data_IF_780444785443
#
_entry.id   IF_780444785443
#
_cell.length_a   1.000
_cell.length_b   1.000
_cell.length_c   1.000
_cell.angle_alpha   90.00
_cell.angle_beta   90.00
_cell.angle_gamma   90.00
#
_symmetry.space_group_name_H-M   'P 1'
#
loop_
_entity.id
_entity.type
_entity.pdbx_description
1 polymer ?
#
# COMPACT_ATOMS: atom_id res chain seq x y z
N UNK A 1 15.52 11.23 65.57
CA UNK A 1 14.89 11.73 64.60
C UNK A 1 14.51 11.21 63.54
N UNK A 2 13.85 10.44 63.22
CA UNK A 2 13.14 9.24 62.41
C UNK A 2 12.60 10.16 61.03
N UNK A 3 13.59 10.10 60.13
CA UNK A 3 13.04 10.76 59.21
C UNK A 3 12.48 9.69 58.11
N UNK A 4 10.99 10.38 57.46
CA UNK A 4 9.85 9.90 56.76
C UNK A 4 10.58 9.11 55.12
N UNK A 5 10.73 7.28 55.02
CA UNK A 5 10.88 7.15 53.67
C UNK A 5 9.77 6.51 52.98
N UNK A 6 8.61 7.25 53.19
CA UNK A 6 6.96 7.17 52.61
C UNK A 6 7.04 7.60 51.44
N UNK A 7 7.72 8.14 50.64
CA UNK A 7 7.87 8.91 49.27
C UNK A 7 7.75 8.45 48.25
N UNK A 8 8.99 7.75 48.59
CA UNK A 8 9.99 6.59 46.94
C UNK A 8 9.02 5.78 47.02
N UNK A 9 8.13 4.58 47.62
CA UNK A 9 7.62 3.64 47.58
C UNK A 9 6.24 4.05 46.86
N UNK A 10 5.83 5.12 46.90
CA UNK A 10 4.52 5.65 45.96
C UNK A 10 4.69 5.98 44.30
N UNK A 11 5.70 6.38 44.50
CA UNK A 11 6.27 7.01 43.41
C UNK A 11 6.50 6.16 42.07
N UNK A 12 6.94 4.82 43.13
CA UNK A 12 7.47 3.67 42.47
C UNK A 12 6.45 2.86 41.60
N UNK A 13 5.60 2.35 42.65
CA UNK A 13 4.51 1.73 42.54
C UNK A 13 3.10 2.71 41.33
N UNK A 14 3.73 3.90 41.32
CA UNK A 14 2.78 4.80 39.57
C UNK A 14 3.27 4.27 39.16
N UNK A 15 4.96 4.33 38.91
CA UNK A 15 5.48 3.82 37.57
C UNK A 15 5.15 2.77 37.36
N UNK A 16 5.46 1.73 38.63
CA UNK A 16 4.72 0.53 37.72
C UNK A 16 3.22 -0.05 37.19
N UNK A 17 2.56 0.65 37.78
CA UNK A 17 1.29 0.78 37.21
C UNK A 17 1.37 1.48 35.89
N UNK A 18 1.79 2.31 35.75
CA UNK A 18 2.26 3.14 34.34
C UNK A 18 2.44 2.06 33.13
N UNK A 19 3.15 0.88 33.49
CA UNK A 19 4.06 0.21 32.84
C UNK A 19 2.88 -1.73 32.85
N UNK A 20 1.76 -1.21 33.28
CA UNK A 20 0.43 -2.17 32.89
C UNK A 20 -0.76 -2.08 31.73
N UNK A 21 -0.03 -0.74 31.24
CA UNK A 21 -1.09 -0.01 30.05
C UNK A 21 -0.45 -0.27 29.00
N UNK A 22 1.01 -1.05 28.39
CA UNK A 22 1.01 -1.21 27.36
C UNK A 22 -0.25 -2.05 26.81
N UNK A 23 -0.45 -1.13 25.65
CA UNK A 23 -2.09 -1.66 24.64
C UNK A 23 -0.87 -2.52 23.36
N UNK A 24 -1.38 -3.43 23.69
CA UNK A 24 -1.08 -4.43 22.90
C UNK A 24 -1.15 -3.76 20.76
N UNK A 25 -0.22 -3.22 20.44
CA UNK A 25 -0.60 -2.60 19.00
C UNK A 25 -1.04 -3.55 17.76
N UNK A 26 -1.76 -3.70 17.44
CA UNK A 26 -1.83 -4.49 16.47
C UNK A 26 -1.66 -4.08 15.23
N UNK A 27 -0.75 -4.54 14.48
CA UNK A 27 -0.46 -4.38 12.93
C UNK A 27 -0.59 -4.71 12.19
N UNK A 28 -1.04 -4.84 11.56
CA UNK A 28 -1.54 -5.86 9.43
C UNK A 28 -0.15 -5.26 9.40
N UNK A 29 0.85 -6.55 8.79
CA UNK A 29 1.69 -6.76 7.87
C UNK A 29 1.76 -6.66 6.70
N UNK A 30 1.16 -5.23 6.09
CA UNK A 30 0.59 -5.63 4.38
C UNK A 30 1.91 -4.30 4.22
N UNK A 31 2.26 -4.80 2.95
CA UNK A 31 3.09 -3.85 2.03
C UNK A 31 2.41 -2.95 1.52
N UNK A 32 2.55 -1.68 1.67
CA UNK A 32 1.31 -1.06 1.53
C UNK A 32 1.76 -0.48 -0.51
N UNK A 33 1.85 -1.16 -0.95
CA UNK A 33 2.59 -0.93 -2.33
C UNK A 33 1.47 -1.24 -3.58
N UNK A 34 1.76 -0.31 -4.06
CA UNK A 34 1.12 -0.17 -5.69
C UNK A 34 1.31 -1.10 -6.71
N UNK A 35 0.37 -2.31 -7.00
CA UNK A 35 0.46 -3.57 -7.59
C UNK A 35 0.09 -3.23 -8.71
N UNK A 36 0.67 -3.64 -9.85
CA UNK A 36 0.62 -3.79 -11.24
C UNK A 36 0.25 -5.25 -12.28
N UNK A 37 -0.52 -5.08 -12.73
CA UNK A 37 -1.12 -6.57 -14.00
C UNK A 37 -0.05 -6.01 -14.70
N UNK A 38 1.21 -6.56 -15.48
CA UNK A 38 2.04 -5.66 -16.05
C UNK A 38 1.42 -6.51 -17.88
N UNK A 39 2.48 -6.01 -18.63
CA UNK A 39 1.81 -6.09 -20.08
C UNK A 39 1.64 -7.57 -20.89
N UNK A 40 0.97 -8.37 -20.83
CA UNK A 40 1.00 -10.02 -20.98
C UNK A 40 0.67 -10.75 -19.83
N UNK A 41 0.54 -10.52 -18.68
CA UNK A 41 0.03 -10.89 -17.51
C UNK A 41 -1.40 -10.87 -17.63
N UNK A 42 -1.86 -12.09 -17.34
CA UNK A 42 -3.26 -12.44 -16.54
C UNK A 42 -3.97 -12.08 -15.32
N UNK A 43 -2.51 -11.96 -14.44
CA UNK A 43 -2.97 -12.10 -13.29
C UNK A 43 -1.92 -11.63 -12.39
N UNK A 44 -1.81 -11.36 -11.45
CA UNK A 44 -1.14 -11.19 -10.03
C UNK A 44 -1.10 -12.10 -9.09
N UNK A 45 -0.20 -12.28 -8.54
CA UNK A 45 -0.32 -12.90 -7.11
C UNK A 45 0.29 -12.66 -6.03
N UNK A 46 -0.47 -12.22 -4.87
CA UNK A 46 0.45 -11.78 -3.67
C UNK A 46 -0.10 -12.81 -2.33
N UNK A 47 0.73 -12.49 -1.82
CA UNK A 47 0.84 -13.42 0.22
C UNK A 47 0.54 -12.35 1.00
N UNK A 48 -0.56 -13.28 1.82
CA UNK A 48 -0.91 -12.90 2.84
C UNK A 48 -0.94 -13.87 3.67
N UNK A 49 -0.35 -13.24 5.50
CA UNK A 49 -0.42 -13.77 6.23
C UNK A 49 -1.18 -13.31 7.20
N UNK A 50 -2.11 -14.22 8.20
CA UNK A 50 -2.49 -13.89 9.08
C UNK A 50 -1.55 -13.44 10.24
N UNK A 51 -0.87 -12.31 10.50
CA UNK A 51 0.21 -12.09 11.90
C UNK A 51 -0.66 -12.22 13.26
N UNK A 52 -1.74 -11.97 13.33
CA UNK A 52 -3.06 -11.61 14.62
C UNK A 52 -2.76 -12.88 15.28
N UNK A 53 -3.34 -13.09 16.92
CA UNK A 53 -3.10 -14.43 17.30
C UNK A 53 -4.83 -15.15 17.23
N UNK A 54 -5.56 -14.46 16.58
CA UNK A 54 -7.13 -15.15 16.48
C UNK A 54 -6.65 -15.53 14.65
N UNK A 55 -8.16 -16.28 14.90
CA UNK A 55 -8.90 -16.75 13.69
C UNK A 55 -9.07 -15.98 12.71
N UNK A 56 -8.78 -15.19 11.66
CA UNK A 56 -9.54 -14.23 10.81
C UNK A 56 -10.28 -14.94 9.53
N UNK A 57 -11.22 -14.37 8.74
CA UNK A 57 -11.93 -14.32 7.59
C UNK A 57 -11.00 -12.69 7.00
N UNK A 58 -10.72 -13.27 5.86
CA UNK A 58 -10.34 -12.24 4.78
C UNK A 58 -11.09 -12.48 3.90
N UNK A 59 -11.56 -10.83 3.43
CA UNK A 59 -12.24 -11.33 2.22
C UNK A 59 -11.76 -10.07 1.15
N UNK A 60 -11.75 -9.85 -0.40
CA UNK A 60 -11.26 -9.08 -1.32
C UNK A 60 -12.38 -8.27 -1.88
N UNK A 61 -12.22 -6.95 -2.57
CA UNK A 61 -13.01 -7.01 -2.76
C UNK A 61 -12.30 -5.44 -3.59
N UNK A 62 -13.00 -5.36 -5.13
CA UNK A 62 -12.07 -3.64 -5.85
C UNK A 62 -13.94 -3.22 -6.77
N UNK A 63 -13.19 -1.69 -6.63
CA UNK A 63 -13.77 -0.79 -7.28
C UNK A 63 -13.16 -0.02 -8.48
N UNK A 64 -13.66 0.49 -9.55
CA UNK A 64 -12.51 0.75 -10.49
C UNK A 64 -12.67 2.24 -10.08
N UNK A 65 -11.16 3.04 -10.87
CA UNK A 65 -11.41 4.72 -10.32
C UNK A 65 -10.83 5.43 -11.61
N UNK A 66 -10.93 6.48 -11.85
CA UNK A 66 -10.51 7.24 -13.33
C UNK A 66 -9.23 7.51 -13.03
N UNK A 67 -8.22 7.81 -12.03
CA UNK A 67 -7.27 7.74 -11.26
C UNK A 67 -7.03 8.04 -10.08
N UNK A 68 -5.62 7.34 -9.43
CA UNK A 68 -5.40 7.18 -8.17
C UNK A 68 -5.34 8.77 -7.53
N UNK A 69 -5.39 8.97 -6.52
CA UNK A 69 -5.37 10.37 -6.24
C UNK A 69 -5.81 10.88 -5.15
N UNK A 70 -6.24 11.81 -4.76
CA UNK A 70 -7.66 13.02 -3.82
C UNK A 70 -8.39 13.31 -4.86
N UNK A 71 -8.53 13.18 -5.74
CA UNK A 71 -9.91 13.70 -6.54
C UNK A 71 -10.50 12.49 -7.47
N UNK A 72 -10.70 11.33 -7.03
CA UNK A 72 -10.75 9.66 -7.14
C UNK A 72 -12.24 9.71 -7.50
N UNK A 73 -12.89 8.95 -8.87
CA UNK A 73 -13.98 8.90 -9.00
C UNK A 73 -14.07 7.55 -9.13
N UNK A 74 -14.73 6.80 -8.22
CA UNK A 74 -15.40 5.31 -8.55
C UNK A 74 -16.15 5.25 -9.33
N UNK A 75 -16.19 4.22 -9.73
CA UNK A 75 -17.35 3.28 -10.80
C UNK A 75 -17.01 2.00 -10.24
N UNK A 76 -18.27 1.38 -10.05
CA UNK A 76 -18.74 -0.27 -9.94
C UNK A 76 -17.84 -0.89 -11.07
N UNK A 77 -17.37 -1.71 -10.71
CA UNK A 77 -16.80 -3.08 -11.72
C UNK A 77 -17.78 -3.76 -12.46
N UNK A 78 -17.69 -3.79 -13.75
CA UNK A 78 -18.65 -4.72 -14.52
C UNK A 78 -18.29 -5.32 -15.02
N UNK A 79 -18.87 -6.56 -15.62
CA UNK A 79 -18.78 -7.69 -16.45
C UNK A 79 -17.81 -8.55 -15.67
N UNK A 80 -16.99 -8.38 -14.18
CA UNK A 80 -16.12 -9.57 -13.52
C UNK A 80 -15.04 -9.28 -14.37
N UNK A 81 -14.65 -7.68 -14.50
CA UNK A 81 -13.04 -7.64 -15.12
C UNK A 81 -11.62 -7.59 -14.36
N UNK A 82 -12.20 -7.72 -12.81
CA UNK A 82 -11.52 -7.97 -11.94
C UNK A 82 -12.32 -9.53 -11.32
N UNK A 83 -11.50 -10.50 -11.46
CA UNK A 83 -11.18 -11.43 -10.30
C UNK A 83 -10.78 -11.89 -9.33
N UNK A 84 -10.74 -12.39 -8.33
CA UNK A 84 -9.95 -12.88 -7.19
C UNK A 84 -10.18 -14.49 -6.53
N UNK A 85 -9.20 -15.07 -6.77
CA UNK A 85 -9.05 -16.71 -6.15
C UNK A 85 -8.07 -16.39 -4.97
N UNK A 86 -8.56 -17.09 -3.56
CA UNK A 86 -10.13 -17.23 -3.23
C UNK A 86 -10.61 -15.74 -3.32
N UNK A 87 -11.95 -15.93 -3.36
CA UNK A 87 -12.58 -14.17 -2.77
C UNK A 87 -12.56 -14.18 -1.56
N UNK A 88 -12.88 -15.00 -0.85
CA UNK A 88 -12.75 -15.04 0.89
C UNK A 88 -11.88 -16.55 1.64
N UNK A 89 -11.09 -16.78 2.38
CA UNK A 89 -10.47 -17.44 3.35
C UNK A 89 -10.66 -17.23 4.54
N UNK A 90 -10.62 -17.96 5.44
CA UNK A 90 -10.20 -18.05 6.99
C UNK A 90 -8.84 -18.90 6.64
N UNK A 91 -7.98 -18.17 7.63
CA UNK A 91 -6.94 -17.83 7.81
C UNK A 91 -6.34 -18.82 9.34
N UNK A 92 -5.70 -19.36 9.95
CA UNK A 92 -5.31 -19.09 11.07
C UNK A 92 -4.21 -18.75 11.62
N UNK A 93 -3.99 -18.44 12.44
CA UNK A 93 -2.97 -17.60 13.40
C UNK A 93 -1.48 -17.94 12.31
N UNK A 94 -0.80 -16.69 12.45
CA UNK A 94 0.68 -17.58 11.08
C UNK A 94 0.11 -18.60 9.84
N UNK A 95 -0.94 -18.47 9.38
CA UNK A 95 -1.35 -18.97 8.43
C UNK A 95 -1.07 -18.36 7.08
N UNK A 96 -0.42 -18.38 5.96
CA UNK A 96 -0.07 -17.62 5.07
C UNK A 96 -1.19 -18.78 3.55
N UNK A 97 -1.66 -17.61 2.81
CA UNK A 97 -2.48 -17.75 1.12
C UNK A 97 -1.40 -17.14 0.60
N UNK A 98 -1.99 -17.45 -0.89
CA UNK A 98 -1.91 -16.36 -1.97
C UNK A 98 -2.96 -16.13 -2.77
N UNK A 99 -3.17 -15.06 -2.74
CA UNK A 99 -4.63 -14.45 -2.99
C UNK A 99 -4.22 -13.67 -4.82
N UNK A 100 -4.76 -14.50 -5.70
CA UNK A 100 -4.74 -13.99 -7.05
C UNK A 100 -5.46 -12.96 -7.68
N UNK A 101 -5.39 -11.79 -8.42
CA UNK A 101 -6.09 -11.10 -8.94
C UNK A 101 -6.28 -11.23 -10.35
N UNK A 102 -7.06 -11.74 -11.14
CA UNK A 102 -7.28 -11.50 -12.36
C UNK A 102 -8.03 -10.56 -13.05
N UNK A 103 -7.22 -9.97 -14.52
CA UNK A 103 -7.59 -9.23 -14.78
C UNK A 103 -8.23 -10.04 -16.25
N UNK A 104 -9.64 -9.24 -16.75
CA UNK A 104 -10.37 -9.66 -18.11
C UNK A 104 -11.24 -8.85 -18.45
N UNK A 105 -10.70 -7.76 -18.15
CA UNK A 105 -11.32 -6.85 -19.19
C UNK A 105 -10.62 -6.17 -20.76
N UNK A 106 -10.55 -5.02 -21.21
CA UNK A 106 -10.35 -4.57 -22.45
C UNK A 106 -8.96 -5.15 -22.37
N UNK A 107 -8.18 -5.41 -23.61
CA UNK A 107 -6.67 -5.50 -23.75
C UNK A 107 -6.50 -4.46 -24.72
N UNK A 108 -6.35 -3.39 -24.66
CA UNK A 108 -5.90 -2.05 -25.58
C UNK A 108 -4.84 -1.24 -24.65
N UNK A 109 -4.77 0.18 -25.43
CA UNK A 109 -3.47 0.67 -25.34
C UNK A 109 -3.87 1.69 -23.95
N UNK A 110 -4.54 1.38 -23.05
CA UNK A 110 -5.21 2.77 -22.17
C UNK A 110 -4.68 1.26 -20.83
N UNK A 111 -3.79 2.43 -19.86
CA UNK A 111 -3.82 2.25 -18.35
C UNK A 111 -5.00 2.20 -17.63
N UNK A 112 -5.72 1.23 -16.76
CA UNK A 112 -6.87 1.27 -16.14
C UNK A 112 -6.35 1.24 -14.31
N UNK A 113 -7.11 1.87 -13.75
CA UNK A 113 -6.64 2.04 -12.13
C UNK A 113 -8.13 1.24 -11.28
N UNK A 114 -8.15 0.71 -10.10
CA UNK A 114 -8.42 -0.38 -9.25
C UNK A 114 -8.15 -0.31 -7.91
N UNK A 115 -8.99 0.34 -6.87
CA UNK A 115 -9.26 -0.26 -5.31
C UNK A 115 -9.13 -1.29 -4.81
N UNK A 116 -8.28 -1.89 -4.56
CA UNK A 116 -8.29 -3.17 -4.15
C UNK A 116 -8.61 -3.22 -2.51
N UNK A 117 -9.86 -3.73 -2.12
CA UNK A 117 -10.31 -3.47 -0.59
C UNK A 117 -9.64 -4.65 0.40
N UNK A 118 -9.31 -4.86 1.58
CA UNK A 118 -8.78 -6.15 1.74
C UNK A 118 -9.18 -5.91 3.06
N UNK A 119 -10.22 -6.79 3.64
CA UNK A 119 -10.66 -6.98 4.83
C UNK A 119 -10.37 -8.29 5.82
N UNK A 120 -9.91 -7.93 6.77
CA UNK A 120 -10.00 -8.77 7.89
C UNK A 120 -11.05 -8.64 8.76
N UNK A 121 -11.59 -10.03 8.93
CA UNK A 121 -12.60 -9.89 10.67
C UNK A 121 -12.26 -11.28 11.47
N UNK A 122 -12.15 -11.16 12.12
CA UNK A 122 -12.09 -11.92 13.55
C UNK A 122 -13.69 -13.37 13.05
N UNK A 123 -13.23 -14.37 13.14
CA UNK A 123 -14.02 -15.58 12.82
C UNK A 123 -13.88 -16.61 14.08
N UNK A 124 -14.79 -15.97 14.71
CA UNK A 124 -15.01 -17.05 16.02
C UNK A 124 -15.97 -17.97 16.08
N UNK A 125 -15.86 -19.42 15.94
CA UNK A 125 -16.58 -20.47 15.57
C UNK A 125 -17.11 -20.76 17.60
N UNK A 126 -18.39 -19.97 17.54
CA UNK A 126 -18.90 -20.41 18.90
C UNK A 126 -19.32 -22.02 18.99
N UNK A 127 -19.41 -22.68 19.76
CA UNK A 127 -20.11 -23.64 20.04
C UNK A 127 -21.29 -23.09 20.70
N UNK A 128 -22.56 -23.48 20.36
CA UNK A 128 -23.77 -23.46 20.60
C UNK A 128 -24.20 -23.71 22.36
N UNK A 129 -23.19 -23.79 23.32
CA UNK A 129 -22.89 -24.37 24.73
C UNK A 129 -24.35 -23.23 25.44
N UNK A 130 -25.20 -22.91 26.02
CA UNK A 130 -25.45 -22.35 26.75
C UNK A 130 -24.79 -20.91 27.28
N UNK A 131 -26.33 -20.08 27.18
CA UNK A 131 -26.70 -18.91 28.48
C UNK A 131 -25.03 -17.65 28.47
N UNK A 132 -25.16 -17.02 27.39
CA UNK A 132 -25.35 -15.51 27.89
C UNK A 132 -25.49 -15.06 26.47
N UNK A 133 -26.85 -14.25 26.26
CA UNK A 133 -26.89 -13.49 24.91
C UNK A 133 -26.15 -11.88 25.21
N UNK A 134 -24.93 -12.15 24.70
CA UNK A 134 -23.79 -11.12 25.05
C UNK A 134 -23.52 -10.23 23.14
N UNK A 135 -24.07 -9.21 23.38
CA UNK A 135 -24.12 -8.75 21.88
C UNK A 135 -22.35 -9.15 21.52
N UNK A 136 -22.44 -9.95 20.85
CA UNK A 136 -21.54 -9.75 19.14
C UNK A 136 -21.21 -8.86 18.50
N UNK A 137 -20.14 -8.15 18.72
CA UNK A 137 -19.29 -7.37 18.05
C UNK A 137 -18.04 -7.45 16.98
N UNK A 138 -17.80 -8.11 15.95
CA UNK A 138 -16.84 -8.59 14.88
C UNK A 138 -16.16 -7.30 14.53
N UNK A 139 -14.80 -6.23 15.01
CA UNK A 139 -14.55 -5.40 14.19
C UNK A 139 -13.86 -5.75 12.81
N UNK A 140 -14.81 -5.06 11.90
CA UNK A 140 -13.60 -5.56 10.71
C UNK A 140 -12.72 -4.15 10.31
N UNK A 141 -11.30 -4.81 10.34
CA UNK A 141 -10.23 -3.98 9.23
C UNK A 141 -10.42 -3.74 7.87
N UNK A 142 -9.85 -3.15 7.37
CA UNK A 142 -9.95 -2.85 5.88
C UNK A 142 -8.85 -2.04 5.51
N UNK A 143 -7.82 -2.40 4.48
CA UNK A 143 -7.11 -1.76 3.86
C UNK A 143 -7.55 -1.41 2.37
N UNK A 144 -7.05 -0.47 2.01
CA UNK A 144 -7.18 -0.19 0.51
C UNK A 144 -5.70 0.01 -0.41
N UNK A 145 -5.60 -0.62 -1.38
CA UNK A 145 -4.19 -0.47 -2.02
C UNK A 145 -4.89 -0.32 -3.56
N UNK A 146 -3.64 0.42 -4.72
CA UNK A 146 -4.27 0.57 -5.72
C UNK A 146 -3.41 -0.62 -6.24
N UNK A 147 -4.26 -1.06 -7.70
CA UNK A 147 -4.00 -2.27 -8.25
C UNK A 147 -4.01 -0.43 -10.03
N UNK A 148 -3.45 -1.52 -10.70
CA UNK A 148 -2.68 -0.96 -11.93
C UNK A 148 -2.78 -2.08 -12.87
N UNK A 149 -3.42 -1.96 -13.78
CA UNK A 149 -3.86 -2.68 -14.70
C UNK A 149 -2.99 -1.99 -16.00
N UNK A 150 -1.67 -2.62 -16.47
CA UNK A 150 -0.64 -1.65 -17.84
C UNK A 150 -1.43 -1.89 -18.84
N UNK A 151 -1.22 -0.54 -19.97
CA UNK A 151 -1.74 -0.92 -21.59
C UNK A 151 -1.23 -2.38 -21.84
N UNK A 152 -1.68 -2.61 -22.91
CA UNK A 152 -1.34 -3.91 -23.86
C UNK A 152 0.21 -3.68 -24.74
N UNK A 153 0.07 -2.79 -24.77
CA UNK A 153 1.47 -1.88 -25.53
C UNK A 153 1.83 -0.86 -24.69
N UNK A 154 2.90 -1.14 -23.39
CA UNK A 154 3.16 -0.12 -22.50
C UNK A 154 4.42 0.80 -23.71
N UNK A 155 3.54 2.15 -24.03
CA UNK A 155 4.84 2.80 -24.61
C UNK A 155 5.36 3.75 -23.55
N UNK A 156 6.48 3.76 -22.81
CA UNK A 156 7.60 4.45 -21.72
C UNK A 156 8.13 5.51 -22.84
N UNK A 157 7.37 6.98 -22.17
CA UNK A 157 8.23 7.90 -22.69
C UNK A 157 7.92 9.15 -21.61
N UNK A 158 9.13 10.27 -21.71
CA UNK A 158 8.80 11.43 -20.83
C UNK A 158 9.78 12.46 -21.87
N UNK A 159 9.12 13.50 -21.24
CA UNK A 159 10.06 14.81 -21.31
C UNK A 159 10.66 15.27 -20.24
N UNK A 160 11.83 15.64 -19.99
CA UNK A 160 12.60 16.20 -18.62
C UNK A 160 13.43 17.68 -19.04
N UNK A 161 12.68 18.77 -18.58
CA UNK A 161 13.34 20.62 -19.09
C UNK A 161 13.83 20.31 -17.65
N UNK A 162 14.98 20.41 -17.45
CA UNK A 162 15.86 20.55 -16.12
C UNK A 162 15.79 21.90 -15.54
N UNK A 163 15.64 22.93 -16.79
CA UNK A 163 15.98 24.09 -16.55
C UNK A 163 14.53 24.97 -15.68
N UNK A 164 13.33 24.18 -16.43
CA UNK A 164 12.02 25.19 -16.23
C UNK A 164 11.68 24.24 -14.78
N UNK A 165 12.58 22.79 -14.28
CA UNK A 165 12.13 21.91 -13.31
C UNK A 165 10.98 21.65 -13.81
N UNK A 166 10.31 20.83 -14.69
CA UNK A 166 9.43 19.76 -15.35
C UNK A 166 9.90 18.49 -15.50
N UNK A 167 8.76 17.96 -15.42
CA UNK A 167 8.80 16.13 -16.13
C UNK A 167 7.71 16.25 -16.08
N UNK A 168 7.62 15.46 -17.46
CA UNK A 168 5.96 15.44 -18.02
C UNK A 168 6.13 13.89 -18.63
N UNK A 169 5.29 12.74 -18.27
CA UNK A 169 5.18 11.46 -18.63
C UNK A 169 3.97 11.64 -19.94
N UNK A 170 4.90 11.21 -21.37
CA UNK A 170 4.38 11.78 -22.33
C UNK A 170 3.73 9.99 -23.29
N UNK A 171 3.97 9.48 -22.53
CA UNK A 171 3.85 7.73 -22.23
C UNK A 171 2.52 7.70 -22.00
N UNK A 172 2.25 6.31 -22.34
CA UNK A 172 0.46 5.81 -21.90
C UNK A 172 0.61 5.02 -20.99
N UNK A 173 1.85 4.73 -20.23
CA UNK A 173 1.84 4.11 -18.58
C UNK A 173 2.97 4.85 -17.50
N UNK A 174 2.11 4.54 -16.31
CA UNK A 174 2.77 5.22 -15.16
C UNK A 174 4.03 4.78 -14.67
N UNK A 175 5.07 5.68 -14.26
CA UNK A 175 6.36 5.19 -13.64
C UNK A 175 6.53 6.15 -12.27
N UNK A 176 7.67 5.08 -11.33
CA UNK A 176 7.50 5.65 -10.24
C UNK A 176 8.71 6.48 -10.34
N UNK A 177 8.91 7.96 -9.99
CA UNK A 177 10.30 8.64 -10.32
C UNK A 177 10.59 9.28 -8.20
N UNK A 178 12.09 8.95 -8.18
CA UNK A 178 12.99 8.95 -7.36
C UNK A 178 13.94 10.36 -7.27
N UNK A 179 13.24 11.02 -6.21
CA UNK A 179 14.33 12.19 -6.12
C UNK A 179 15.53 12.91 -5.23
N UNK A 180 16.59 12.06 -5.36
CA UNK A 180 17.56 13.01 -4.22
C UNK A 180 17.64 14.20 -3.90
N UNK A 181 18.27 14.79 -2.83
CA UNK A 181 18.01 16.17 -2.93
C UNK A 181 19.84 16.80 -2.82
N UNK A 182 20.59 16.07 -3.18
CA UNK A 182 21.71 15.94 -3.37
C UNK A 182 22.20 14.71 -4.32
N UNK A 183 23.81 15.04 -4.82
CA UNK A 183 24.59 14.00 -4.76
C UNK A 183 25.57 12.98 -3.71
N UNK A 184 25.34 13.18 -3.12
CA UNK A 184 26.04 12.61 -1.78
C UNK A 184 25.24 11.51 -1.03
N UNK A 185 26.08 10.10 -1.67
CA UNK A 185 24.85 9.07 -1.23
C UNK A 185 25.07 8.66 0.11
N UNK A 186 23.88 9.71 1.10
CA UNK A 186 24.25 8.92 2.52
C UNK A 186 23.39 8.32 3.35
N UNK A 187 24.04 7.79 4.28
CA UNK A 187 22.86 6.33 4.73
C UNK A 187 21.45 7.29 4.99
N UNK A 188 21.40 8.60 5.78
CA UNK A 188 20.07 9.40 6.11
C UNK A 188 19.30 9.86 4.78
N UNK A 189 19.75 9.90 3.53
CA UNK A 189 19.37 10.59 2.55
C UNK A 189 17.55 9.89 2.41
N UNK A 190 16.71 10.46 2.70
CA UNK A 190 15.55 10.00 2.17
C UNK A 190 14.83 10.74 0.98
N UNK A 191 14.36 9.86 -0.13
CA UNK A 191 14.72 10.32 -1.38
C UNK A 191 13.02 10.45 -1.35
N UNK A 192 12.70 11.81 -2.34
CA UNK A 192 10.99 12.17 -2.35
C UNK A 192 10.87 11.25 -3.66
N UNK A 193 9.72 10.46 -3.22
CA UNK A 193 9.17 9.71 -4.10
C UNK A 193 8.09 9.79 -4.79
N UNK A 194 7.85 9.91 -6.03
CA UNK A 194 6.15 10.03 -6.81
C UNK A 194 6.24 9.10 -7.56
N UNK A 195 4.23 9.18 -7.97
CA UNK A 195 4.56 8.42 -9.65
C UNK A 195 3.35 9.84 -10.35
N UNK A 196 4.19 9.50 -11.61
CA UNK A 196 3.53 9.95 -13.09
C UNK A 196 2.55 8.94 -13.71
N UNK A 197 1.83 10.02 -14.03
CA UNK A 197 0.40 9.12 -14.37
C UNK A 197 0.67 9.41 -16.02
N UNK A 198 -0.06 8.75 -16.73
CA UNK A 198 0.43 9.36 -18.40
C UNK A 198 -0.48 11.02 -18.88
N UNK A 199 0.39 11.49 -19.69
CA UNK A 199 0.05 13.16 -19.74
C UNK A 199 0.27 13.41 -18.78
N UNK A 200 0.47 13.46 -17.19
CA UNK A 200 0.58 13.82 -16.45
C UNK A 200 1.61 14.71 -16.59
N UNK A 201 2.19 16.05 -15.31
CA UNK A 201 3.48 17.26 -15.72
C UNK A 201 4.31 16.99 -14.26
N UNK A 202 4.74 17.21 -13.49
CA UNK A 202 5.21 17.02 -12.11
C UNK A 202 6.28 18.74 -12.36
N UNK A 203 6.28 19.59 -11.95
CA UNK A 203 6.85 20.89 -11.68
C UNK A 203 7.66 20.96 -10.31
N UNK A 204 8.70 21.09 -10.07
CA UNK A 204 9.27 21.26 -8.97
C UNK A 204 10.74 21.46 -8.51
N UNK A 205 10.90 22.24 -7.69
CA UNK A 205 12.65 22.91 -7.34
C UNK A 205 13.62 21.42 -7.43
N UNK A 206 13.04 20.56 -6.88
CA UNK A 206 14.14 19.83 -6.82
C UNK A 206 15.08 19.37 -8.44
N UNK A 207 13.57 19.46 -9.08
CA UNK A 207 13.85 19.17 -10.49
C UNK A 207 15.18 19.43 -11.15
N UNK A 208 15.61 21.06 -10.69
CA UNK A 208 16.24 21.70 -11.28
C UNK A 208 17.69 21.50 -10.64
N UNK A 209 17.54 21.36 -9.33
CA UNK A 209 19.10 21.01 -8.23
C UNK A 209 19.79 19.99 -9.15
N UNK A 210 21.26 19.95 -8.93
CA UNK A 210 21.87 18.93 -9.65
C UNK A 210 22.09 18.01 -7.84
N UNK A 211 21.48 16.43 -8.42
CA UNK A 211 20.94 15.49 -7.70
C UNK A 211 20.66 14.79 -8.41
N UNK A 212 20.86 13.06 -7.91
CA UNK A 212 20.73 11.90 -7.96
C UNK A 212 19.07 11.96 -8.32
N UNK A 213 18.66 11.58 -9.80
CA UNK A 213 17.10 11.69 -10.03
C UNK A 213 16.99 9.92 -11.12
N UNK A 214 15.83 9.44 -10.75
CA UNK A 214 15.94 7.95 -10.88
C UNK A 214 14.49 8.13 -12.10
N UNK A 215 14.32 7.86 -12.93
CA UNK A 215 12.63 6.98 -13.30
C UNK A 215 13.31 5.42 -13.22
N UNK A 216 11.71 5.47 -12.59
CA UNK A 216 11.86 3.38 -12.43
C UNK A 216 10.41 2.75 -12.92
N UNK A 217 10.64 1.90 -13.81
CA UNK A 217 9.86 1.51 -14.97
C UNK A 217 10.11 -0.33 -15.32
N UNK A 218 8.96 -0.87 -15.73
CA UNK A 218 9.39 -1.71 -15.93
C UNK A 218 10.70 -2.58 -14.72
N UNK A 219 10.62 -2.42 -13.49
CA UNK A 219 12.21 -2.90 -13.35
C UNK A 219 13.48 -2.23 -13.18
N UNK A 220 13.18 -1.29 -13.57
CA UNK A 220 14.30 -0.67 -14.52
C UNK A 220 14.64 0.21 -13.99
N UNK A 221 15.85 1.26 -13.76
CA UNK A 221 16.06 2.53 -13.06
C UNK A 221 16.87 3.15 -14.26
N UNK A 222 16.40 3.95 -14.76
CA UNK A 222 16.48 5.29 -15.93
C UNK A 222 17.17 6.35 -14.93
N UNK A 223 18.70 6.88 -14.98
CA UNK A 223 18.94 8.12 -14.74
C UNK A 223 18.65 9.08 -15.37
N UNK A 224 17.52 10.61 -15.05
CA UNK A 224 17.29 11.16 -15.27
C UNK A 224 18.42 12.90 -15.24
N UNK A 225 19.09 12.45 -13.58
CA UNK A 225 19.51 13.48 -13.06
C UNK A 225 21.21 13.76 -13.54
N UNK A 226 21.59 14.64 -13.23
CA UNK A 226 23.47 14.98 -13.44
C UNK A 226 23.99 15.04 -12.08
N UNK A 227 24.53 14.36 -11.88
CA UNK A 227 26.21 15.08 -10.44
C UNK A 227 27.41 15.64 -11.15
N UNK A 228 27.75 15.13 -12.57
CA UNK A 228 29.06 15.78 -13.10
C UNK A 228 28.61 17.51 -13.21
#
# INVERSE_FOLDING_TARGET
>A
MLKNNGHSLLGSLFFMALLLFYKQAYGLYIDADISSIESGETFLSKSYVNDTKTTNLYSFSAYKIDKPGNDEVGEEISNGEIIFTPLKKILLPGEREFFKIFYRGKEDDQERYYKIIISETPFEVKNSGAQKKQPLFYPTISLETYLVVRPKNPNFKYDFRQNEGVLKNTGNTYFRVILHDNCESNEDDIPYVLYLLPQQAYRDARLKKKSHKYIVAFDKYYPIGNCD
#
